data_IF_857674510084
#
_entry.id   IF_857674510084
#
_cell.length_a   1.000
_cell.length_b   1.000
_cell.length_c   1.000
_cell.angle_alpha   90.00
_cell.angle_beta   90.00
_cell.angle_gamma   90.00
#
_symmetry.space_group_name_H-M   'P 1'
#
loop_
_entity.id
_entity.type
_entity.pdbx_description
1 polymer ?
#
# COMPACT_ATOMS: atom_id res chain seq x y z
N UNK A 1 -0.18 -27.78 -24.29
CA UNK A 1 0.76 -27.05 -23.55
C UNK A 1 -0.16 -25.63 -22.91
N UNK A 2 0.29 -25.94 -21.78
CA UNK A 2 -0.87 -26.00 -20.47
C UNK A 2 -1.71 -24.40 -20.22
N UNK A 3 -2.36 -23.48 -20.37
CA UNK A 3 -2.38 -22.27 -20.01
C UNK A 3 -2.67 -22.01 -18.38
N UNK A 4 -1.33 -21.85 -18.02
CA UNK A 4 -0.99 -21.11 -16.70
C UNK A 4 -0.98 -19.54 -17.07
N UNK A 5 -1.22 -19.15 -17.26
CA UNK A 5 -0.77 -17.72 -17.85
C UNK A 5 -1.38 -16.38 -18.14
N UNK A 6 -2.94 -16.47 -17.04
CA UNK A 6 -3.97 -15.47 -17.70
C UNK A 6 -4.76 -15.20 -16.30
N UNK A 7 -3.88 -15.14 -15.90
CA UNK A 7 -4.08 -14.24 -14.15
C UNK A 7 -3.76 -12.36 -14.26
N UNK A 8 -3.52 -11.97 -15.67
CA UNK A 8 -3.23 -10.41 -16.22
C UNK A 8 -3.88 -10.16 -17.41
N UNK A 9 -5.25 -11.12 -17.47
CA UNK A 9 -6.07 -9.74 -18.63
C UNK A 9 -7.58 -9.97 -18.08
N UNK A 10 -8.23 -9.48 -16.93
CA UNK A 10 -9.20 -9.20 -16.50
C UNK A 10 -9.28 -8.45 -15.37
N UNK A 11 -8.84 -7.11 -16.52
CA UNK A 11 -9.59 -5.63 -15.71
C UNK A 11 -8.56 -5.03 -14.50
N UNK A 12 -7.59 -5.46 -14.40
CA UNK A 12 -6.91 -5.09 -12.84
C UNK A 12 -6.59 -3.75 -13.28
N UNK A 13 -6.28 -2.73 -12.41
CA UNK A 13 -5.67 -1.62 -12.34
C UNK A 13 -4.43 -1.29 -12.42
N UNK A 14 -3.71 -0.77 -13.29
CA UNK A 14 -2.76 -0.38 -13.22
C UNK A 14 -1.55 0.48 -11.98
N UNK A 15 -0.31 0.31 -11.75
CA UNK A 15 0.19 1.33 -11.00
C UNK A 15 -0.31 3.14 -11.39
N UNK A 16 -1.50 3.47 -10.34
CA UNK A 16 -1.32 5.29 -10.59
C UNK A 16 -2.98 4.85 -11.37
N UNK A 17 -3.33 3.97 -11.60
CA UNK A 17 -5.05 3.59 -12.03
C UNK A 17 -6.04 3.74 -11.08
N UNK A 18 -7.06 4.32 -11.52
CA UNK A 18 -8.38 4.58 -10.89
C UNK A 18 -9.04 3.00 -10.14
N UNK A 19 -9.33 3.12 -8.88
CA UNK A 19 -10.00 1.68 -8.46
C UNK A 19 -10.93 2.17 -7.42
N UNK A 20 -11.31 3.20 -7.49
CA UNK A 20 -12.76 3.36 -6.67
C UNK A 20 -12.94 5.00 -6.34
N UNK A 21 -13.93 5.48 -6.17
CA UNK A 21 -14.35 6.42 -6.06
C UNK A 21 -15.97 6.27 -5.96
N UNK A 22 -16.83 7.92 -5.49
CA UNK A 22 -18.43 7.62 -5.33
C UNK A 22 -19.14 7.33 -6.62
N UNK A 23 -18.57 7.37 -7.34
CA UNK A 23 -19.06 7.31 -8.72
C UNK A 23 -18.13 6.49 -9.77
N UNK A 24 -17.35 6.09 -9.71
CA UNK A 24 -16.33 4.90 -9.96
C UNK A 24 -17.04 3.76 -10.39
N UNK A 25 -17.64 3.45 -11.58
CA UNK A 25 -18.12 1.99 -12.21
C UNK A 25 -17.10 0.69 -12.56
N UNK A 26 -16.09 1.30 -12.47
CA UNK A 26 -15.16 0.79 -13.41
C UNK A 26 -14.51 -0.81 -11.98
N UNK A 27 -13.41 -1.23 -12.59
CA UNK A 27 -12.55 -2.19 -12.02
C UNK A 27 -12.22 -1.65 -10.79
N UNK A 28 -12.51 -2.46 -9.66
CA UNK A 28 -12.28 -1.95 -8.16
C UNK A 28 -10.66 -2.31 -7.54
N UNK A 29 -10.67 -3.35 -8.57
CA UNK A 29 -8.70 -4.41 -8.04
C UNK A 29 -7.62 -3.80 -8.86
N UNK A 30 -6.79 -3.71 -7.87
CA UNK A 30 -5.29 -3.46 -8.35
C UNK A 30 -4.59 -4.83 -8.91
N UNK A 31 -3.64 -4.41 -10.15
CA UNK A 31 -3.16 -5.54 -10.11
C UNK A 31 -2.02 -6.30 -8.91
N UNK A 32 -2.18 -7.62 -9.30
CA UNK A 32 -1.08 -8.15 -7.86
C UNK A 32 0.05 -7.24 -7.21
N UNK A 33 0.15 -7.67 -6.16
CA UNK A 33 1.34 -5.96 -5.44
C UNK A 33 1.06 -4.61 -5.68
N UNK A 34 -0.51 -4.29 -5.79
CA UNK A 34 -0.85 -2.79 -5.64
C UNK A 34 -1.76 -3.16 -4.53
N UNK A 35 -2.26 -1.62 -4.09
CA UNK A 35 -3.02 -1.65 -3.04
C UNK A 35 -4.04 0.03 -3.54
N UNK A 36 -5.13 -0.32 -3.48
CA UNK A 36 -6.10 0.48 -4.20
C UNK A 36 -5.98 1.40 -2.57
N UNK A 37 -5.71 2.91 -2.75
CA UNK A 37 -5.22 3.86 -1.72
C UNK A 37 -6.34 5.11 -2.17
N UNK A 38 -7.18 5.19 -1.45
CA UNK A 38 -8.33 6.01 -0.84
C UNK A 38 -7.36 7.53 -0.71
N UNK A 39 -7.36 8.65 -2.07
CA UNK A 39 -6.73 9.78 -1.61
C UNK A 39 -7.79 11.15 -1.58
N UNK A 40 -9.37 10.34 -2.31
CA UNK A 40 -9.99 11.46 -1.63
C UNK A 40 -11.57 10.68 -1.59
N UNK A 41 -12.58 11.54 -1.34
CA UNK A 41 -14.04 10.66 -1.25
C UNK A 41 -14.68 10.40 -2.81
N UNK A 42 -14.16 10.90 -3.79
CA UNK A 42 -14.27 11.00 -5.37
C UNK A 42 -13.42 9.90 -6.13
N UNK A 43 -12.15 9.68 -5.79
CA UNK A 43 -11.07 9.24 -6.14
C UNK A 43 -9.88 8.19 -4.98
N UNK A 44 -10.14 7.10 -5.72
CA UNK A 44 -9.02 5.93 -5.21
C UNK A 44 -7.83 5.58 -6.36
N UNK A 45 -6.66 5.44 -5.53
CA UNK A 45 -5.39 5.05 -6.80
C UNK A 45 -5.04 3.81 -6.22
N UNK A 46 -4.78 2.61 -7.36
CA UNK A 46 -3.79 1.94 -7.12
C UNK A 46 -2.71 2.48 -6.67
N UNK A 47 -1.59 1.71 -5.77
CA UNK A 47 -0.36 2.13 -5.76
C UNK A 47 0.40 0.92 -5.11
N UNK A 48 1.60 0.95 -5.86
CA UNK A 48 2.86 -0.33 -5.49
C UNK A 48 2.48 -0.04 -4.02
N UNK A 49 2.68 -1.16 -2.89
CA UNK A 49 2.43 -1.28 -1.11
C UNK A 49 3.93 -0.35 -0.76
N UNK A 50 4.83 -0.33 -2.04
CA UNK A 50 6.26 0.56 -1.60
C UNK A 50 5.68 1.89 -1.42
N UNK A 51 4.53 2.43 -2.75
CA UNK A 51 4.55 3.85 -2.83
C UNK A 51 3.29 4.23 -1.89
N UNK A 52 2.29 3.35 -1.76
CA UNK A 52 1.48 3.36 -0.37
C UNK A 52 2.50 3.70 1.05
N UNK A 53 3.38 3.33 1.16
CA UNK A 53 3.77 3.12 2.35
C UNK A 53 4.96 4.24 2.02
N UNK A 54 5.27 5.57 1.20
CA UNK A 54 5.75 6.84 1.30
C UNK A 54 4.86 7.43 1.49
N UNK A 55 3.62 7.46 0.97
CA UNK A 55 2.67 8.69 0.91
C UNK A 55 1.53 8.61 2.08
N UNK A 56 1.91 7.63 2.72
CA UNK A 56 1.57 7.21 4.83
C UNK A 56 1.86 7.98 5.37
N UNK A 57 4.06 7.97 5.06
CA UNK A 57 4.71 7.80 5.95
C UNK A 57 5.11 9.63 5.82
N UNK A 58 4.77 9.97 7.23
CA UNK A 58 5.33 11.81 6.78
C UNK A 58 6.73 11.90 6.81
N UNK A 59 7.70 12.24 5.64
CA UNK A 59 9.00 12.12 5.77
C UNK A 59 9.53 10.84 5.42
N UNK A 60 10.76 10.19 4.54
CA UNK A 60 11.97 9.55 5.32
C UNK A 60 12.83 10.64 6.50
N UNK A 61 11.95 10.29 7.88
CA UNK A 61 13.03 10.07 8.89
C UNK A 61 13.97 8.54 8.37
N UNK A 62 14.92 9.37 7.78
CA UNK A 62 16.25 8.95 7.70
C UNK A 62 16.13 8.47 9.48
N UNK A 63 16.52 7.27 9.35
CA UNK A 63 16.81 6.73 10.94
C UNK A 63 18.00 6.29 10.89
N UNK A 64 18.61 7.36 11.79
CA UNK A 64 20.20 7.32 12.21
C UNK A 64 20.76 6.07 12.71
N UNK A 65 21.74 5.57 12.29
CA UNK A 65 21.70 4.11 13.65
C UNK A 65 22.43 4.29 14.61
N UNK A 66 21.44 4.05 15.61
CA UNK A 66 21.92 4.71 16.96
C UNK A 66 21.16 4.69 18.01
N UNK A 67 19.84 4.80 17.69
CA UNK A 67 18.84 5.19 18.95
C UNK A 67 18.58 3.81 19.68
N UNK A 68 19.64 3.98 20.84
CA UNK A 68 19.08 3.55 22.32
C UNK A 68 17.65 4.02 23.08
N UNK A 69 16.78 2.55 22.81
CA UNK A 69 16.01 2.96 23.85
C UNK A 69 16.01 2.90 25.37
N UNK A 70 15.69 4.27 25.63
CA UNK A 70 15.87 4.41 27.20
C UNK A 70 14.53 4.66 28.17
N UNK A 71 14.40 4.20 28.69
CA UNK A 71 13.04 4.22 29.79
C UNK A 71 11.56 3.38 29.82
N UNK A 72 11.70 2.22 30.38
CA UNK A 72 10.61 1.34 30.82
C UNK A 72 11.45 0.35 31.81
N UNK A 73 10.74 0.43 33.06
CA UNK A 73 11.31 -0.11 34.22
C UNK A 73 10.84 -1.71 34.07
N UNK A 74 11.58 -2.10 34.52
CA UNK A 74 11.84 -3.96 34.77
C UNK A 74 11.62 -4.05 36.13
N UNK A 75 10.74 -4.27 36.56
CA UNK A 75 10.74 -4.87 37.85
C UNK A 75 10.80 -6.18 37.56
N UNK A 76 11.23 -7.21 37.78
CA UNK A 76 11.48 -8.63 37.70
C UNK A 76 11.11 -9.44 38.77
N UNK A 77 10.31 -10.14 38.38
CA UNK A 77 10.46 -11.08 39.92
C UNK A 77 11.78 -11.81 39.71
N UNK A 78 11.93 -12.15 40.74
CA UNK A 78 12.44 -13.15 40.83
C UNK A 78 13.52 -12.60 42.49
#
# INVERSE_FOLDING_TARGET
MNAISSMDKDGLIEEFGQCGGLDWEGPKICKTNFICMKRSKYYSQCLSAEAAAIATRPSPQVIPPGGKCHGGNIRSPL
#
